data_IF_487476595374
#
_entry.id   IF_487476595374
#
_cell.length_a   1.000
_cell.length_b   1.000
_cell.length_c   1.000
_cell.angle_alpha   90.00
_cell.angle_beta   90.00
_cell.angle_gamma   90.00
#
_symmetry.space_group_name_H-M   'P 1'
#
loop_
_entity.id
_entity.type
_entity.pdbx_description
1 polymer ?
#
# COMPACT_ATOMS: atom_id res chain seq x y z
N UNK A 1 -21.00 -24.67 12.59
CA UNK A 1 -20.35 -23.92 11.44
C UNK A 1 -20.88 -22.74 11.09
N UNK A 2 -20.94 -21.60 11.97
CA UNK A 2 -21.65 -20.84 11.75
C UNK A 2 -21.85 -19.91 10.90
N UNK A 3 -22.39 -19.10 9.80
CA UNK A 3 -22.67 -17.91 8.47
C UNK A 3 -21.39 -16.66 8.76
N UNK A 4 -21.09 -16.63 10.10
CA UNK A 4 -19.83 -15.16 10.14
C UNK A 4 -18.33 -16.05 10.10
N UNK A 5 -18.32 -17.45 10.49
CA UNK A 5 -16.59 -18.32 9.77
C UNK A 5 -17.17 -18.40 8.25
N UNK A 6 -18.01 -18.21 7.61
CA UNK A 6 -17.96 -18.83 6.11
C UNK A 6 -17.62 -17.35 5.32
N UNK A 7 -18.01 -16.15 5.81
CA UNK A 7 -18.25 -14.93 5.32
C UNK A 7 -16.34 -14.50 5.58
N UNK A 8 -15.95 -14.73 6.95
CA UNK A 8 -14.26 -14.39 7.12
C UNK A 8 -13.54 -15.25 6.01
N UNK A 9 -14.01 -16.61 5.82
CA UNK A 9 -12.76 -17.39 5.12
C UNK A 9 -12.80 -17.15 3.34
N UNK A 10 -14.47 -16.87 2.95
CA UNK A 10 -14.58 -16.29 1.51
C UNK A 10 -13.85 -14.99 0.76
N UNK A 11 -13.35 -14.04 2.53
CA UNK A 11 -12.78 -12.78 2.18
C UNK A 11 -11.59 -13.03 2.22
N UNK A 12 -10.81 -14.08 2.77
CA UNK A 12 -9.35 -13.87 3.23
C UNK A 12 -8.85 -15.09 1.24
N UNK A 13 -10.15 -15.77 1.19
CA UNK A 13 -9.80 -16.37 -0.43
C UNK A 13 -10.03 -15.40 -1.29
N UNK A 14 -11.07 -14.37 -1.46
CA UNK A 14 -10.82 -13.45 -1.97
C UNK A 14 -9.67 -12.48 -1.95
N UNK A 15 -9.05 -12.29 -1.16
CA UNK A 15 -7.77 -11.43 -0.46
C UNK A 15 -6.82 -12.23 -1.31
N UNK A 16 -6.20 -13.26 -1.81
CA UNK A 16 -4.94 -13.81 -2.37
C UNK A 16 -5.39 -12.84 -4.34
N UNK A 17 -4.41 -12.15 -4.49
CA UNK A 17 -4.85 -11.46 -5.80
C UNK A 17 -4.23 -12.46 -6.66
N UNK A 18 -4.79 -13.49 -7.70
CA UNK A 18 -4.49 -13.74 -8.88
C UNK A 18 -3.61 -13.12 -9.37
N UNK A 19 -1.79 -13.08 -8.95
CA UNK A 19 -0.89 -11.88 -9.14
C UNK A 19 -0.43 -12.78 -10.60
N UNK A 20 -0.64 -13.79 -11.20
CA UNK A 20 -0.60 -14.31 -12.41
C UNK A 20 -1.34 -13.78 -13.61
N UNK A 21 -2.70 -12.92 -13.19
CA UNK A 21 -3.61 -12.57 -14.14
C UNK A 21 -3.29 -11.06 -14.60
N UNK A 22 -2.45 -10.29 -14.10
CA UNK A 22 -2.14 -9.30 -14.02
C UNK A 22 -0.66 -8.85 -15.56
N UNK A 23 -0.02 -10.02 -15.49
CA UNK A 23 0.61 -10.23 -16.65
C UNK A 23 -0.14 -9.60 -18.01
N UNK A 24 -1.20 -9.86 -18.09
CA UNK A 24 -2.14 -9.74 -19.33
C UNK A 24 -2.66 -8.37 -20.20
N UNK A 25 -3.13 -8.04 -18.57
CA UNK A 25 -3.49 -6.48 -19.00
C UNK A 25 -2.68 -5.09 -19.22
N UNK A 26 -1.56 -5.06 -20.26
CA UNK A 26 -0.67 -3.70 -20.25
C UNK A 26 -1.38 -2.90 -21.29
N UNK A 27 -2.62 -2.81 -21.60
CA UNK A 27 -2.68 -1.74 -22.34
C UNK A 27 -3.33 -0.22 -22.04
N UNK A 28 -4.01 -0.48 -20.51
CA UNK A 28 -4.26 0.93 -19.84
C UNK A 28 -3.91 1.05 -18.02
N UNK A 29 -3.09 0.99 -18.09
CA UNK A 29 -3.07 1.30 -16.48
C UNK A 29 -2.91 2.64 -16.42
N UNK A 30 -3.84 3.49 -16.01
CA UNK A 30 -3.31 4.99 -15.67
C UNK A 30 -2.77 5.35 -14.38
N UNK A 31 -2.06 6.42 -14.04
CA UNK A 31 -1.44 6.19 -12.80
C UNK A 31 -3.21 6.69 -11.39
N UNK A 32 -3.99 7.21 -12.58
CA UNK A 32 -5.33 7.27 -11.17
C UNK A 32 -5.52 5.83 -10.99
N UNK A 33 -5.62 5.08 -12.04
CA UNK A 33 -5.98 3.75 -11.17
C UNK A 33 -4.97 2.70 -10.25
N UNK A 34 -3.46 3.13 -10.14
CA UNK A 34 -2.30 2.78 -9.53
C UNK A 34 -2.47 3.16 -8.07
N UNK A 35 -3.40 4.60 -8.28
CA UNK A 35 -3.22 5.24 -7.17
C UNK A 35 -4.49 5.05 -6.05
N UNK A 36 -5.48 4.41 -7.20
CA UNK A 36 -7.06 4.00 -6.34
C UNK A 36 -6.64 2.70 -5.88
N UNK A 37 -5.98 1.63 -6.39
CA UNK A 37 -5.19 0.30 -5.87
C UNK A 37 -4.70 0.71 -5.05
N UNK A 38 -3.63 1.29 -4.77
CA UNK A 38 -2.77 2.21 -3.26
C UNK A 38 -3.58 2.14 -2.42
N UNK A 39 -4.48 2.90 -2.74
CA UNK A 39 -5.62 3.39 -1.24
C UNK A 39 -6.38 1.73 -0.83
N UNK A 40 -6.88 1.16 -1.50
CA UNK A 40 -7.39 0.14 -0.84
C UNK A 40 -6.49 -0.87 -0.70
N UNK A 41 -4.91 -0.97 -1.04
CA UNK A 41 -4.12 -1.62 -0.38
C UNK A 41 -4.06 -0.99 1.18
N UNK A 42 -3.96 0.20 1.19
CA UNK A 42 -3.75 0.97 2.60
C UNK A 42 -4.32 1.17 3.48
N UNK A 43 -5.78 0.46 2.91
CA UNK A 43 -7.22 0.50 4.16
C UNK A 43 -7.08 -0.69 4.59
N UNK A 44 -7.02 -2.25 3.44
CA UNK A 44 -6.46 -3.38 3.84
C UNK A 44 -5.65 -3.48 5.03
N UNK A 45 -4.40 -3.07 4.80
CA UNK A 45 -3.08 -2.78 5.57
C UNK A 45 -3.61 -2.23 6.99
N UNK A 46 -4.06 -1.12 7.22
CA UNK A 46 -5.11 -0.35 8.16
C UNK A 46 -5.01 -1.51 9.20
N UNK A 47 -6.27 -2.16 8.39
CA UNK A 47 -7.19 -3.04 9.10
C UNK A 47 -6.54 -4.12 9.68
N UNK A 48 -5.04 -4.73 8.99
CA UNK A 48 -4.04 -5.85 9.55
C UNK A 48 -3.68 -5.48 10.71
N UNK A 49 -3.14 -3.99 10.60
CA UNK A 49 -2.65 -3.18 11.69
C UNK A 49 -3.44 -3.10 12.96
N UNK A 50 -4.45 -2.91 12.86
CA UNK A 50 -5.79 -2.43 13.99
C UNK A 50 -5.83 -3.79 14.80
N UNK A 51 -6.18 -5.28 13.97
CA UNK A 51 -5.91 -6.63 14.27
C UNK A 51 -4.81 -6.95 15.52
N UNK A 52 -4.05 -6.27 14.69
CA UNK A 52 -2.43 -6.39 15.66
C UNK A 52 -2.56 -5.82 16.92
N UNK A 53 -3.30 -4.49 16.77
CA UNK A 53 -3.29 -3.77 17.92
C UNK A 53 -4.35 -4.21 19.12
N UNK A 54 -5.24 -4.56 18.65
CA UNK A 54 -6.52 -5.38 19.79
C UNK A 54 -5.99 -6.51 20.19
N UNK A 55 -4.32 -6.94 19.61
CA UNK A 55 -4.03 -8.52 20.06
C UNK A 55 -2.72 -7.91 21.37
N UNK A 56 -2.63 -7.05 21.32
CA UNK A 56 -1.35 -5.89 22.00
C UNK A 56 -1.62 -4.62 22.14
N UNK A 57 -2.96 -4.10 22.90
CA UNK A 57 -2.79 -2.71 23.45
C UNK A 57 -1.68 -2.26 23.55
N UNK A 58 -1.08 -2.93 24.99
CA UNK A 58 -0.38 -2.45 25.42
C UNK A 58 1.54 -2.09 24.83
N UNK A 59 1.80 -2.68 23.63
CA UNK A 59 2.59 -2.53 22.67
C UNK A 59 3.55 -3.28 23.34
N UNK A 60 3.54 -4.24 24.51
CA UNK A 60 4.80 -4.82 25.18
C UNK A 60 4.75 -5.89 24.93
N UNK A 61 3.46 -6.79 24.29
CA UNK A 61 3.94 -8.12 24.11
C UNK A 61 5.11 -9.10 23.43
N UNK A 62 5.96 -7.95 22.66
CA UNK A 62 6.98 -8.24 22.29
C UNK A 62 8.23 -8.23 23.77
N UNK A 63 8.23 -7.73 24.58
CA UNK A 63 9.20 -7.16 25.63
C UNK A 63 8.51 -8.93 26.74
N UNK A 64 7.59 -9.73 26.73
CA UNK A 64 7.46 -10.87 27.28
C UNK A 64 7.46 -12.15 25.95
N UNK A 65 6.65 -13.33 26.50
CA UNK A 65 6.54 -14.10 25.67
C UNK A 65 5.54 -14.18 24.55
N UNK A 66 5.59 -13.32 23.41
CA UNK A 66 4.15 -13.01 22.87
C UNK A 66 3.99 -14.93 22.08
N UNK A 67 2.55 -14.73 21.82
CA UNK A 67 2.11 -15.61 21.33
C UNK A 67 1.89 -15.97 20.01
N UNK A 68 1.64 -17.35 19.65
CA UNK A 68 1.89 -17.82 18.34
C UNK A 68 0.15 -17.38 17.47
N UNK A 69 -0.10 -16.86 17.92
CA UNK A 69 -1.44 -15.71 17.28
C UNK A 69 -0.81 -14.39 17.18
N UNK A 70 -0.21 -13.24 18.12
CA UNK A 70 0.52 -12.78 18.29
C UNK A 70 1.62 -12.59 16.22
N UNK A 71 2.62 -13.49 16.60
CA UNK A 71 3.72 -13.57 15.67
C UNK A 71 2.59 -14.05 14.39
N UNK A 72 1.94 -14.50 14.43
CA UNK A 72 1.55 -15.05 13.12
C UNK A 72 0.61 -13.42 12.47
N UNK A 73 -0.24 -12.97 13.17
CA UNK A 73 -1.21 -11.79 12.85
C UNK A 73 0.32 -10.53 12.27
N UNK A 74 1.37 -10.28 13.11
CA UNK A 74 2.75 -9.57 13.25
C UNK A 74 3.40 -9.91 11.82
N UNK A 75 3.36 -11.20 11.02
CA UNK A 75 3.73 -12.00 9.82
C UNK A 75 2.74 -11.09 8.67
N UNK A 76 1.19 -10.99 8.78
CA UNK A 76 0.43 -10.87 7.80
C UNK A 76 0.74 -9.45 8.06
N UNK A 77 0.96 -8.36 8.86
CA UNK A 77 1.05 -7.13 8.90
C UNK A 77 2.02 -6.55 7.64
N UNK A 78 3.66 -6.88 8.06
CA UNK A 78 4.63 -7.36 7.46
C UNK A 78 4.49 -7.60 5.91
N UNK A 79 3.29 -8.40 5.71
CA UNK A 79 3.42 -8.71 4.39
C UNK A 79 2.00 -8.21 3.43
N UNK A 80 1.40 -7.14 3.98
CA UNK A 80 0.39 -6.20 3.61
C UNK A 80 1.00 -4.85 3.57
N UNK A 81 2.30 -4.32 4.64
CA UNK A 81 2.84 -3.74 4.31
C UNK A 81 3.51 -3.65 3.05
N UNK A 82 4.19 -4.50 2.77
CA UNK A 82 4.93 -5.27 1.51
C UNK A 82 4.39 -4.94 0.11
N UNK A 83 2.60 -4.80 0.45
CA UNK A 83 1.87 -4.98 -1.02
C UNK A 83 2.05 -3.43 -0.95
N UNK A 84 1.50 -2.68 -0.24
CA UNK A 84 1.76 -1.61 0.17
C UNK A 84 2.72 -0.61 -0.68
N UNK A 85 4.34 -0.92 -0.17
CA UNK A 85 5.45 -0.29 -0.80
C UNK A 85 5.35 -0.59 -2.42
N UNK A 86 4.53 -2.11 -2.92
CA UNK A 86 4.97 -2.51 -4.30
C UNK A 86 4.11 -1.41 -4.95
N UNK A 87 3.44 -1.18 -4.66
CA UNK A 87 1.92 -0.30 -5.20
C UNK A 87 2.47 1.39 -5.37
N UNK A 88 3.05 1.65 -4.07
CA UNK A 88 3.99 2.94 -4.30
C UNK A 88 5.33 2.84 -5.29
N UNK A 89 5.90 2.02 -5.44
CA UNK A 89 7.05 1.65 -6.16
C UNK A 89 6.18 1.57 -7.67
N UNK A 90 5.31 0.80 -8.31
CA UNK A 90 4.47 1.07 -9.02
C UNK A 90 4.11 2.16 -9.70
N UNK A 91 3.43 3.17 -8.79
CA UNK A 91 3.65 4.75 -8.93
C UNK A 91 4.17 5.88 -9.41
N UNK A 92 5.66 5.24 -8.97
CA UNK A 92 6.75 5.89 -8.93
C UNK A 92 7.52 5.37 -10.39
N UNK A 93 6.92 4.49 -10.93
CA UNK A 93 8.28 3.90 -12.30
C UNK A 93 6.46 4.06 -12.76
N UNK A 94 5.45 4.97 -12.79
CA UNK A 94 4.98 5.63 -14.14
C UNK A 94 5.56 6.44 -14.66
N UNK A 95 5.56 6.20 -16.13
CA UNK A 95 5.82 7.13 -16.79
C UNK A 95 5.45 8.39 -17.13
N UNK A 96 4.88 9.68 -16.71
CA UNK A 96 4.54 10.76 -16.35
C UNK A 96 4.56 11.13 -18.06
N UNK A 97 3.33 11.43 -18.60
CA UNK A 97 3.35 11.51 -20.41
C UNK A 97 3.11 12.80 -20.65
N UNK A 98 2.74 13.80 -19.31
CA UNK A 98 1.45 14.86 -20.29
C UNK A 98 1.85 15.86 -18.46
N UNK A 99 0.99 16.96 -18.42
CA UNK A 99 0.79 17.83 -17.55
C UNK A 99 -0.01 17.29 -16.17
N UNK A 100 -1.33 16.60 -16.63
CA UNK A 100 -2.56 15.84 -16.08
C UNK A 100 -1.73 15.07 -14.78
N UNK A 101 -0.50 14.28 -15.51
CA UNK A 101 -0.11 13.15 -14.69
C UNK A 101 0.91 13.57 -13.63
N UNK A 102 1.50 14.46 -14.37
CA UNK A 102 2.18 15.65 -13.09
C UNK A 102 1.51 16.08 -12.01
N UNK A 103 0.47 16.96 -12.17
CA UNK A 103 -0.75 17.70 -11.20
C UNK A 103 -1.06 16.15 -10.60
N UNK A 104 -1.59 15.38 -11.26
CA UNK A 104 -2.21 14.26 -10.49
C UNK A 104 -1.52 13.05 -9.12
N UNK A 105 0.18 13.25 -9.56
CA UNK A 105 1.05 12.55 -8.68
C UNK A 105 0.97 13.50 -7.82
N UNK A 106 2.14 14.79 -8.04
CA UNK A 106 2.00 15.79 -7.03
C UNK A 106 1.25 16.16 -6.03
N UNK A 107 -0.04 15.83 -6.15
CA UNK A 107 -1.52 16.24 -5.55
C UNK A 107 -1.62 14.94 -4.50
N UNK A 108 -1.22 13.53 -5.07
CA UNK A 108 -1.27 12.28 -4.36
C UNK A 108 -0.23 12.59 -3.22
N UNK A 109 0.98 12.71 -3.45
CA UNK A 109 2.07 12.83 -2.81
C UNK A 109 2.09 13.36 -1.44
N UNK A 110 1.46 15.30 -2.45
CA UNK A 110 1.53 16.07 -1.22
C UNK A 110 0.37 15.36 -0.15
N UNK A 111 -0.74 14.79 -0.44
CA UNK A 111 -1.87 14.42 0.28
C UNK A 111 -1.59 13.14 1.43
N UNK A 112 -0.54 12.11 0.58
CA UNK A 112 0.09 10.76 1.20
C UNK A 112 0.97 11.81 2.45
N UNK A 113 2.01 12.14 2.65
CA UNK A 113 2.38 13.04 3.35
C UNK A 113 1.77 13.76 4.49
N UNK A 114 0.91 14.63 4.33
CA UNK A 114 0.22 15.15 5.09
C UNK A 114 -0.93 14.00 5.97
N UNK A 115 -1.69 12.99 5.55
CA UNK A 115 -2.50 12.02 6.34
C UNK A 115 -1.67 10.58 6.38
N UNK A 116 -0.31 10.84 6.50
CA UNK A 116 0.83 9.93 6.82
C UNK A 116 0.17 8.53 6.34
N UNK A 117 -0.57 8.58 5.14
CA UNK A 117 -1.22 7.11 4.23
C UNK A 117 -0.32 6.62 3.27
N UNK A 118 1.07 6.22 3.49
CA UNK A 118 1.94 6.14 2.54
C UNK A 118 2.88 5.18 3.41
N UNK A 119 4.21 4.79 2.55
CA UNK A 119 5.21 4.09 3.53
C UNK A 119 6.32 4.35 2.50
N UNK A 120 6.25 5.34 1.55
CA UNK A 120 7.39 6.04 0.74
C UNK A 120 8.59 7.44 1.62
N UNK A 121 7.66 7.80 2.71
CA UNK A 121 7.71 8.91 3.53
C UNK A 121 9.13 8.27 4.60
N UNK A 122 8.83 6.49 4.45
CA UNK A 122 10.33 6.05 5.22
C UNK A 122 11.85 6.51 4.89
N UNK A 123 11.92 6.59 3.08
CA UNK A 123 12.91 6.60 2.94
C UNK A 123 13.31 8.30 1.87
N UNK A 124 13.83 9.17 2.81
CA UNK A 124 13.90 10.64 2.43
C UNK A 124 14.40 10.51 0.60
N UNK A 125 15.57 9.27 0.21
CA UNK A 125 16.07 9.06 -1.15
C UNK A 125 15.03 8.58 -1.72
N UNK A 126 13.59 8.25 -2.34
CA UNK A 126 12.72 7.75 -2.60
C UNK A 126 11.27 9.39 -2.36
N UNK A 127 11.58 9.68 -1.25
CA UNK A 127 10.90 11.34 -1.17
C UNK A 127 11.90 11.99 -2.53
N UNK A 128 12.72 12.21 -1.98
CA UNK A 128 13.49 12.93 -2.99
C UNK A 128 13.87 12.72 -4.81
N UNK A 129 13.99 11.27 -5.02
CA UNK A 129 13.63 10.88 -6.23
C UNK A 129 12.29 11.19 -7.48
N UNK A 130 11.09 11.47 -6.42
CA UNK A 130 10.01 11.43 -6.82
C UNK A 130 9.96 13.49 -6.99
N UNK A 131 10.22 14.10 -6.30
CA UNK A 131 10.28 15.31 -6.81
C UNK A 131 10.83 16.02 -7.84
N UNK A 132 12.44 14.84 -8.01
CA UNK A 132 12.96 15.22 -8.82
C UNK A 132 12.15 14.76 -10.09
N UNK A 133 11.59 13.53 -10.52
CA UNK A 133 10.99 13.52 -11.29
C UNK A 133 9.72 14.71 -11.96
N UNK A 134 8.93 14.86 -10.97
CA UNK A 134 7.66 15.78 -11.02
C UNK A 134 8.68 17.04 -11.54
N UNK A 135 9.50 17.55 -11.30
CA UNK A 135 10.39 18.90 -11.68
C UNK A 135 10.82 18.61 -12.92
N UNK A 136 11.78 17.34 -13.24
CA UNK A 136 12.29 17.02 -14.59
C UNK A 136 11.07 16.93 -15.94
N UNK A 137 9.77 16.33 -15.67
CA UNK A 137 8.86 16.30 -16.34
C UNK A 137 7.98 18.03 -16.84
N UNK A 138 8.12 18.75 -15.52
CA UNK A 138 7.50 20.22 -15.54
C UNK A 138 8.82 21.06 -16.80
N UNK A 139 9.81 20.46 -16.62
CA UNK A 139 11.28 21.69 -17.65
C UNK A 139 10.69 21.22 -19.00
N UNK A 140 10.65 19.70 -19.62
CA UNK A 140 10.80 19.53 -20.66
C UNK A 140 9.38 19.47 -21.22
N UNK A 141 8.22 19.98 -20.99
CA UNK A 141 7.04 20.55 -21.50
C UNK A 141 6.82 22.15 -21.90
#
# INVERSE_FOLDING_TARGET
MNRRTFIKAAVIAASTPTFTAFADTADHVTLSHLIELHTRAYEADSAVWDILYDLDPSGLCMAGQPTDEFLAQKQRCEDSKTVVERMEAAIFAYHLSGFNDVLTLTRWVHERLDDCKCYFYEDESTVHAIFLQIARTTAAA
#
